data_IF_084483994025
#
_entry.id   IF_084483994025
#
_cell.length_a   1.000
_cell.length_b   1.000
_cell.length_c   1.000
_cell.angle_alpha   90.00
_cell.angle_beta   90.00
_cell.angle_gamma   90.00
#
_symmetry.space_group_name_H-M   'P 1'
#
loop_
_entity.id
_entity.type
_entity.pdbx_description
1 polymer ?
#
# COMPACT_ATOMS: atom_id res chain seq x y z
N UNK A 1 -12.82 19.64 -14.90
CA UNK A 1 -11.82 18.55 -15.04
C UNK A 1 -12.65 17.45 -14.89
N UNK A 2 -13.57 16.65 -15.60
CA UNK A 2 -14.13 15.34 -14.99
C UNK A 2 -13.41 15.23 -14.10
N UNK A 3 -14.25 14.42 -12.94
CA UNK A 3 -13.71 13.44 -11.58
C UNK A 3 -13.40 12.28 -12.48
N UNK A 4 -12.04 11.64 -12.72
CA UNK A 4 -12.43 10.34 -12.80
C UNK A 4 -12.66 9.39 -11.75
N UNK A 5 -13.49 8.35 -11.83
CA UNK A 5 -13.85 7.40 -10.99
C UNK A 5 -13.04 6.85 -10.28
N UNK A 6 -11.97 7.30 -9.25
CA UNK A 6 -10.97 6.59 -8.37
C UNK A 6 -11.91 5.47 -7.96
N UNK A 7 -11.79 4.03 -8.69
CA UNK A 7 -12.09 2.82 -7.82
C UNK A 7 -11.25 2.29 -6.91
N UNK A 8 -11.75 1.77 -5.53
CA UNK A 8 -10.50 1.56 -4.85
C UNK A 8 -9.50 0.25 -5.43
N UNK A 9 -10.23 -0.58 -6.41
CA UNK A 9 -8.68 -1.13 -7.16
C UNK A 9 -7.87 -0.55 -7.99
N UNK A 10 -8.23 0.38 -8.21
CA UNK A 10 -6.69 1.81 -8.57
C UNK A 10 -6.22 2.32 -7.70
N UNK A 11 -7.25 2.74 -6.49
CA UNK A 11 -6.21 3.17 -5.36
C UNK A 11 -5.23 2.19 -4.86
N UNK A 12 -5.19 0.81 -4.83
CA UNK A 12 -4.55 -0.32 -4.38
C UNK A 12 -3.63 -0.42 -5.20
N UNK A 13 -3.72 -0.73 -6.76
CA UNK A 13 -2.77 -0.76 -7.76
C UNK A 13 -1.97 0.14 -7.97
N UNK A 14 -1.91 1.80 -7.38
CA UNK A 14 -1.33 2.87 -7.03
C UNK A 14 -0.41 2.41 -5.88
N UNK A 15 -1.20 2.16 -4.79
CA UNK A 15 -0.07 1.65 -3.57
C UNK A 15 0.84 0.51 -4.11
N UNK A 16 0.23 -0.07 -4.40
CA UNK A 16 1.00 -0.98 -4.80
C UNK A 16 2.44 -0.83 -5.64
N UNK A 17 2.33 -0.26 -6.66
CA UNK A 17 3.56 0.32 -7.52
C UNK A 17 4.46 1.25 -6.58
N UNK A 18 3.99 1.99 -5.93
CA UNK A 18 4.63 3.29 -5.18
C UNK A 18 5.10 2.71 -3.80
N UNK A 19 4.88 1.34 -3.10
CA UNK A 19 5.76 0.45 -2.83
C UNK A 19 6.19 0.18 -3.39
N UNK A 20 6.36 -0.76 -4.82
CA UNK A 20 7.31 -1.37 -5.22
C UNK A 20 8.88 -0.33 -5.52
N UNK A 21 8.17 0.55 -5.62
CA UNK A 21 9.33 2.05 -6.55
C UNK A 21 10.27 2.51 -4.91
N UNK A 22 9.57 2.37 -3.64
CA UNK A 22 10.35 2.84 -2.51
C UNK A 22 11.06 2.08 -2.33
N UNK A 23 10.77 0.36 -2.12
CA UNK A 23 11.68 -0.72 -2.09
C UNK A 23 12.47 -0.79 -3.02
N UNK A 24 12.54 -0.70 -4.17
CA UNK A 24 13.48 -0.31 -5.41
C UNK A 24 14.83 0.88 -4.96
N UNK A 25 14.12 2.01 -4.48
CA UNK A 25 15.21 2.85 -3.96
C UNK A 25 16.02 2.09 -3.03
N UNK A 26 15.55 1.36 -1.95
CA UNK A 26 16.81 0.62 -1.02
C UNK A 26 17.80 -0.20 -1.26
N UNK A 27 17.43 -0.77 -2.70
CA UNK A 27 17.51 -2.17 -3.68
C UNK A 27 17.09 -3.06 -3.05
N UNK A 28 15.67 -3.49 -2.47
CA UNK A 28 15.13 -4.37 -2.08
C UNK A 28 13.92 -4.69 -2.78
N UNK A 29 13.55 -5.66 -3.05
CA UNK A 29 12.30 -6.14 -3.71
C UNK A 29 11.10 -7.06 -3.04
N UNK A 30 9.73 -6.49 -3.43
CA UNK A 30 8.51 -6.48 -2.81
C UNK A 30 7.86 -7.51 -4.07
N UNK A 31 7.87 -9.19 -3.03
CA UNK A 31 7.38 -10.22 -4.39
C UNK A 31 5.63 -9.60 -4.45
N UNK A 32 5.50 -10.16 -5.96
CA UNK A 32 4.17 -10.35 -5.56
C UNK A 32 3.12 -10.68 -4.89
N UNK A 33 2.45 -10.43 -4.42
CA UNK A 33 1.43 -11.25 -2.97
C UNK A 33 1.95 -11.34 -1.75
N UNK A 34 2.98 -10.80 -1.59
CA UNK A 34 3.54 -10.25 0.11
C UNK A 34 2.01 -10.07 0.66
N UNK A 35 1.67 -10.70 1.72
CA UNK A 35 0.90 -9.99 2.75
C UNK A 35 1.70 -9.17 4.01
N UNK A 36 0.51 -8.42 4.33
CA UNK A 36 1.51 -7.50 5.07
C UNK A 36 1.99 -8.47 6.36
N UNK A 37 3.14 -8.30 7.16
CA UNK A 37 3.21 -8.44 8.33
C UNK A 37 2.42 -8.42 9.41
N UNK A 38 1.82 -9.23 10.40
CA UNK A 38 0.97 -9.34 11.82
C UNK A 38 1.41 -8.33 12.25
N UNK A 39 2.57 -7.52 12.17
CA UNK A 39 3.01 -6.54 13.15
C UNK A 39 2.96 -5.22 12.03
N UNK A 40 2.42 -5.34 10.88
CA UNK A 40 2.56 -4.07 10.30
C UNK A 40 0.69 -3.68 10.46
N UNK A 41 -0.12 -4.95 10.45
CA UNK A 41 -1.62 -4.88 10.68
C UNK A 41 -1.95 -4.85 11.78
N UNK A 42 -1.45 -5.00 13.20
CA UNK A 42 -1.58 -4.65 14.20
C UNK A 42 -1.23 -3.24 14.26
N UNK A 43 -0.19 -2.47 13.92
CA UNK A 43 0.49 -0.84 13.73
C UNK A 43 -0.99 -0.20 12.82
N UNK A 44 -1.32 -1.01 11.86
CA UNK A 44 -2.49 -0.54 11.22
C UNK A 44 -4.16 0.03 11.81
N UNK A 45 -4.35 -1.00 12.27
CA UNK A 45 -5.79 -1.53 13.11
C UNK A 45 -5.42 -0.46 14.37
N UNK A 46 -4.21 -0.70 14.93
CA UNK A 46 -4.20 0.60 16.17
C UNK A 46 -4.19 2.19 15.81
N UNK A 47 -3.71 2.47 14.51
CA UNK A 47 -4.05 4.02 13.93
C UNK A 47 -5.14 4.09 13.76
N UNK A 48 -5.65 3.05 12.88
CA UNK A 48 -7.57 3.35 12.42
C UNK A 48 -8.48 3.92 13.91
N UNK A 49 -7.71 3.07 15.34
CA UNK A 49 -8.46 3.77 16.45
C UNK A 49 -8.88 5.10 16.77
N UNK A 50 -7.42 5.81 16.40
CA UNK A 50 -7.04 7.01 16.65
C UNK A 50 -7.59 8.16 15.55
N UNK A 51 -8.22 7.84 14.83
CA UNK A 51 -9.17 8.60 13.75
C UNK A 51 -10.60 8.72 13.82
#
# INVERSE_FOLDING_TARGET
MKRKDVTREALHRAALRSTRASAALENRSVPVGVTRSERVERFLAARKQRI
#
